data_IF_917549273435
#
_entry.id   IF_917549273435
#
_cell.length_a   1.000
_cell.length_b   1.000
_cell.length_c   1.000
_cell.angle_alpha   90.00
_cell.angle_beta   90.00
_cell.angle_gamma   90.00
#
_symmetry.space_group_name_H-M   'P 1'
#
loop_
_entity.id
_entity.type
_entity.pdbx_description
1 polymer ?
#
# COMPACT_ATOMS: atom_id res chain seq x y z
N UNK A 1 10.37 3.65 -19.17
CA UNK A 1 9.75 2.17 -19.12
C UNK A 1 8.50 2.17 -17.95
N UNK A 2 7.59 2.03 -18.02
CA UNK A 2 6.42 1.35 -17.43
C UNK A 2 6.28 0.81 -16.69
N UNK A 3 5.92 0.81 -15.60
CA UNK A 3 6.25 -0.60 -14.34
C UNK A 3 4.26 -1.09 -14.46
N UNK A 4 4.28 -2.55 -14.48
CA UNK A 4 2.74 -2.90 -14.36
C UNK A 4 3.25 -3.70 -13.03
N UNK A 5 2.17 -3.26 -12.01
CA UNK A 5 1.88 -3.70 -10.80
C UNK A 5 0.31 -4.28 -10.90
N UNK A 6 0.50 -6.00 -11.20
CA UNK A 6 -0.51 -6.88 -10.97
C UNK A 6 -1.34 -7.22 -9.92
N UNK A 7 -2.69 -7.36 -9.76
CA UNK A 7 -2.95 -7.17 -8.38
C UNK A 7 -4.72 -8.16 -8.55
N UNK A 8 -4.79 -9.14 -7.93
CA UNK A 8 -5.96 -9.93 -8.02
C UNK A 8 -6.91 -9.19 -7.81
N UNK A 9 -8.24 -9.05 -8.38
CA UNK A 9 -9.40 -8.86 -7.32
C UNK A 9 -9.38 -8.74 -6.30
N UNK A 10 -9.15 -9.74 -6.12
CA UNK A 10 -9.74 -10.15 -4.22
C UNK A 10 -8.93 -9.79 -3.59
N UNK A 11 -7.61 -9.45 -3.98
CA UNK A 11 -6.60 -8.61 -2.92
C UNK A 11 -7.07 -6.91 -2.81
N UNK A 12 -7.52 -6.55 -4.05
CA UNK A 12 -8.21 -5.46 -4.36
C UNK A 12 -9.20 -4.73 -2.87
N UNK A 13 -10.15 -6.03 -3.00
CA UNK A 13 -11.06 -6.11 -2.52
C UNK A 13 -10.91 -6.45 -0.73
N UNK A 14 -9.95 -6.79 -0.63
CA UNK A 14 -9.15 -6.96 0.76
C UNK A 14 -8.82 -5.68 0.77
N UNK A 15 -7.90 -4.68 0.57
CA UNK A 15 -7.36 -3.49 0.51
C UNK A 15 -8.65 -2.91 0.84
N UNK A 16 -9.28 -2.85 -0.22
CA UNK A 16 -10.59 -1.88 0.10
C UNK A 16 -11.69 -2.06 1.37
N UNK A 17 -11.64 -2.98 1.41
CA UNK A 17 -12.61 -3.55 3.03
C UNK A 17 -12.02 -2.85 4.17
N UNK A 18 -10.63 -3.05 4.04
CA UNK A 18 -9.93 -2.43 5.13
C UNK A 18 -9.61 -1.12 5.10
N UNK A 19 -9.36 -0.48 4.13
CA UNK A 19 -9.64 1.31 4.34
C UNK A 19 -11.01 1.56 4.62
N UNK A 20 -12.18 1.11 4.45
CA UNK A 20 -13.10 1.32 4.86
C UNK A 20 -13.86 0.94 6.19
N UNK A 21 -13.36 0.32 6.46
CA UNK A 21 -13.22 -0.40 7.73
C UNK A 21 -11.98 0.96 8.97
N UNK A 22 -11.24 1.27 8.40
CA UNK A 22 -10.71 2.08 8.78
C UNK A 22 -10.94 3.84 9.00
N UNK A 23 -12.13 4.21 8.62
CA UNK A 23 -12.82 5.19 8.58
C UNK A 23 -13.18 5.81 10.04
N UNK A 24 -12.98 6.95 9.70
CA UNK A 24 -12.29 8.15 8.93
C UNK A 24 -11.04 8.52 8.88
N UNK A 25 -9.71 7.48 9.62
CA UNK A 25 -8.23 7.86 9.32
C UNK A 25 -8.50 6.96 7.68
N UNK A 26 -6.99 6.79 7.79
CA UNK A 26 -6.21 6.69 6.86
C UNK A 26 -5.78 5.24 7.12
N UNK A 27 -5.72 4.12 6.01
CA UNK A 27 -5.49 3.34 6.45
C UNK A 27 -4.03 2.69 5.33
N UNK A 28 -3.27 1.77 5.53
CA UNK A 28 -2.16 1.46 5.17
C UNK A 28 -1.89 0.24 5.43
N UNK A 29 -0.69 -0.51 4.69
CA UNK A 29 -0.55 -1.89 4.63
C UNK A 29 0.78 -2.03 3.43
N UNK A 30 1.13 -3.05 3.34
CA UNK A 30 2.17 -3.82 2.70
C UNK A 30 1.93 -4.51 1.80
N UNK A 31 2.69 -4.24 0.32
CA UNK A 31 2.42 -5.04 -0.70
C UNK A 31 3.80 -6.34 -0.73
N UNK A 32 3.14 -7.47 -1.16
CA UNK A 32 4.55 -8.74 -1.26
C UNK A 32 4.33 -9.15 -2.87
N UNK A 33 4.92 -9.88 -3.56
CA UNK A 33 5.33 -10.73 -4.29
C UNK A 33 6.33 -10.90 -5.08
N UNK A 34 6.01 -10.83 -6.59
CA UNK A 34 7.32 -11.78 -7.63
C UNK A 34 7.48 -9.74 -8.21
N UNK A 35 8.60 -10.24 -8.65
CA UNK A 35 9.34 -9.25 -9.76
C UNK A 35 9.88 -9.74 -10.85
N UNK A 36 9.35 -9.76 -12.57
CA UNK A 36 10.11 -9.93 -13.20
C UNK A 36 10.02 -8.96 -14.50
N UNK A 37 10.91 -8.03 -14.52
CA UNK A 37 11.70 -7.30 -15.06
C UNK A 37 10.82 -6.24 -14.83
N UNK A 38 10.05 -5.30 -15.56
CA UNK A 38 9.17 -4.04 -15.06
C UNK A 38 7.74 -4.47 -14.53
N UNK A 39 7.61 -6.03 -14.47
CA UNK A 39 6.06 -6.97 -14.05
C UNK A 39 6.44 -6.92 -12.24
N UNK A 40 5.45 -6.66 -11.37
CA UNK A 40 5.18 -6.56 -10.45
C UNK A 40 3.87 -7.50 -9.86
N UNK A 41 4.22 -8.61 -9.42
CA UNK A 41 2.95 -8.98 -9.26
C UNK A 41 2.28 -9.24 -7.69
N UNK A 42 1.68 -8.54 -7.48
CA UNK A 42 1.31 -9.07 -5.82
C UNK A 42 0.20 -10.31 -5.20
N UNK A 43 0.98 -11.33 -4.34
CA UNK A 43 0.33 -12.22 -4.06
C UNK A 43 -0.45 -12.31 -2.92
N UNK A 44 0.41 -11.59 -1.61
CA UNK A 44 -0.17 -11.50 -0.92
C UNK A 44 -0.10 -9.49 -0.11
N UNK A 45 -1.51 -9.45 0.50
CA UNK A 45 -1.16 -8.32 1.14
C UNK A 45 -0.95 -8.25 2.66
N UNK A 46 -0.57 -7.15 3.42
CA UNK A 46 -0.79 -6.94 4.87
C UNK A 46 -1.33 -5.70 5.20
N UNK A 47 -2.51 -6.06 5.66
CA UNK A 47 -3.29 -5.36 6.30
C UNK A 47 -2.67 -4.53 7.67
N UNK A 48 -2.38 -3.83 7.74
CA UNK A 48 -1.64 -3.19 8.74
C UNK A 48 -2.05 -1.68 9.88
N UNK A 49 -1.66 -1.56 11.02
CA UNK A 49 -2.41 -0.70 12.06
C UNK A 49 -1.96 0.86 11.13
N UNK A 50 -2.92 1.72 10.95
CA UNK A 50 -2.34 3.24 11.32
C UNK A 50 -2.25 3.66 12.66
N UNK A 51 -0.61 3.48 13.04
CA UNK A 51 -0.79 4.25 14.99
C UNK A 51 -0.73 5.56 15.28
N UNK A 52 -0.93 6.80 14.06
CA UNK A 52 -1.00 7.84 14.09
C UNK A 52 -2.54 8.07 14.45
N UNK A 53 -3.65 6.93 13.73
CA UNK A 53 -5.04 7.56 13.49
C UNK A 53 -5.52 9.01 13.88
N UNK A 54 -4.83 9.10 12.28
CA UNK A 54 -5.02 10.21 11.77
C UNK A 54 -6.01 10.09 10.21
N UNK A 55 -6.57 11.56 10.02
CA UNK A 55 -7.33 11.46 8.66
C UNK A 55 -6.54 11.89 7.36
N UNK A 56 -5.53 12.48 8.04
CA UNK A 56 -4.43 13.12 6.99
C UNK A 56 -3.05 12.58 6.95
N UNK A 57 -2.41 11.46 7.98
CA UNK A 57 -1.10 10.68 8.61
C UNK A 57 -1.27 9.53 8.82
N UNK A 58 -0.35 8.55 7.89
CA UNK A 58 -0.39 7.41 8.46
C UNK A 58 1.32 7.04 9.24
N UNK A 59 1.02 6.27 10.11
CA UNK A 59 2.77 5.56 10.44
C UNK A 59 1.97 3.92 10.78
N UNK A 60 3.17 3.48 10.32
CA UNK A 60 2.95 1.92 10.20
C UNK A 60 3.56 1.10 11.46
N UNK A 61 2.59 0.02 12.43
CA UNK A 61 3.31 -0.55 13.34
C UNK A 61 4.72 -0.75 13.24
N UNK A 62 5.62 -0.58 13.58
CA UNK A 62 6.60 -1.04 13.54
C UNK A 62 6.65 -2.48 13.79
N UNK A 63 6.34 -3.17 14.35
CA UNK A 63 5.76 -4.42 15.14
C UNK A 63 4.97 -5.59 13.97
N UNK A 64 4.36 -4.92 13.28
CA UNK A 64 3.68 -5.31 12.04
C UNK A 64 4.30 -5.56 10.57
N UNK A 65 4.73 -4.12 10.84
CA UNK A 65 5.62 -4.30 9.39
C UNK A 65 6.99 -5.33 9.62
N UNK A 66 7.79 -5.78 10.52
CA UNK A 66 8.32 -6.62 10.57
C UNK A 66 7.75 -7.93 10.39
N UNK A 67 6.97 -8.35 11.02
CA UNK A 67 6.10 -9.57 11.18
C UNK A 67 6.18 -10.18 9.70
N UNK A 68 5.39 -8.58 9.10
CA UNK A 68 4.82 -8.64 7.55
C UNK A 68 6.11 -9.09 6.53
N UNK A 69 7.48 -8.65 6.69
CA UNK A 69 8.74 -9.24 5.98
C UNK A 69 8.92 -10.20 6.52
N UNK A 70 9.12 -10.62 7.44
CA UNK A 70 9.62 -12.06 8.01
C UNK A 70 8.55 -13.21 7.34
N UNK A 71 7.00 -12.70 7.43
CA UNK A 71 6.27 -13.65 6.82
C UNK A 71 6.51 -14.05 5.57
N UNK A 72 6.56 -12.54 4.52
CA UNK A 72 7.01 -12.40 2.84
C UNK A 72 8.49 -13.01 2.44
N UNK A 73 9.15 -13.35 3.40
CA UNK A 73 10.69 -13.98 3.71
C UNK A 73 9.94 -15.36 3.52
N UNK A 74 9.61 -16.26 4.55
CA UNK A 74 9.07 -17.28 4.68
C UNK A 74 8.27 -17.89 3.41
N UNK A 75 7.39 -17.32 2.92
CA UNK A 75 7.25 -17.80 1.62
C UNK A 75 7.43 -17.28 0.10
N UNK A 76 8.81 -16.58 0.33
CA UNK A 76 9.75 -16.73 -0.83
C UNK A 76 9.34 -15.70 -1.52
N UNK A 77 8.63 -14.56 -1.31
CA UNK A 77 8.37 -13.54 -1.86
C UNK A 77 8.76 -12.12 -1.03
N UNK A 78 8.74 -10.98 -1.71
CA UNK A 78 9.31 -9.23 -1.14
C UNK A 78 8.40 -9.07 -1.36
N UNK A 79 8.85 -8.24 -0.18
CA UNK A 79 7.73 -6.61 -0.29
C UNK A 79 8.01 -5.73 -1.53
N UNK A 80 7.00 -5.67 -2.82
CA UNK A 80 7.00 -4.46 -3.76
C UNK A 80 6.49 -3.63 -4.18
N UNK A 81 5.72 -3.26 -2.54
CA UNK A 81 5.33 -2.13 -2.32
C UNK A 81 4.32 -2.06 -0.84
N UNK A 82 3.74 -0.57 -1.21
CA UNK A 82 2.55 -0.34 0.37
C UNK A 82 1.79 0.22 -0.42
N UNK A 83 0.65 0.81 0.22
CA UNK A 83 -0.50 0.98 0.06
C UNK A 83 -0.87 1.75 1.52
N UNK A 84 -1.72 3.00 1.25
CA UNK A 84 -2.44 4.16 2.19
C UNK A 84 -3.63 4.41 1.33
N UNK A 85 -5.04 4.50 2.46
CA UNK A 85 -5.97 5.31 1.27
C UNK A 85 -5.93 7.26 1.79
N UNK A 86 -6.75 7.50 0.92
CA UNK A 86 -7.16 9.11 1.60
C UNK A 86 -8.67 9.16 1.21
N UNK A 87 -9.17 9.27 3.05
CA UNK A 87 -10.66 9.23 3.21
C UNK A 87 -11.30 9.83 2.52
N UNK A 88 -10.68 11.24 2.82
CA UNK A 88 -11.97 12.69 1.85
C UNK A 88 -10.73 13.05 0.29
N UNK A 89 -10.17 12.69 0.31
CA UNK A 89 -9.53 13.04 -0.80
C UNK A 89 -9.17 12.45 -2.08
N UNK A 90 -9.02 12.80 -3.62
CA UNK A 90 -8.55 12.03 -4.69
C UNK A 90 -7.00 11.16 -4.19
N UNK A 91 -7.28 10.29 -5.34
CA UNK A 91 -5.89 9.51 -5.46
C UNK A 91 -5.13 9.81 -5.61
N UNK A 92 -4.45 11.41 -5.67
CA UNK A 92 -3.20 11.92 -5.72
C UNK A 92 -2.16 12.15 -4.81
N UNK A 93 -0.98 12.06 -5.01
CA UNK A 93 0.00 12.04 -3.93
C UNK A 93 -0.34 13.64 -3.22
N UNK A 94 -0.11 13.74 -1.55
CA UNK A 94 -0.11 14.71 -1.44
C UNK A 94 1.41 15.11 -0.90
N UNK A 95 1.88 16.60 -0.71
CA UNK A 95 3.15 16.42 -0.68
C UNK A 95 4.16 16.14 0.71
N UNK A 96 3.15 15.63 1.48
CA UNK A 96 3.73 14.56 2.35
C UNK A 96 4.25 13.06 1.81
N UNK A 97 3.37 12.95 1.14
CA UNK A 97 3.34 11.34 0.57
C UNK A 97 4.58 11.62 -0.41
N UNK A 98 4.85 12.73 -1.20
CA UNK A 98 5.82 12.66 -2.25
C UNK A 98 7.30 12.82 -1.18
N UNK A 99 7.27 13.26 -0.44
CA UNK A 99 8.70 13.10 0.47
C UNK A 99 8.77 12.28 1.25
N UNK A 100 7.38 11.36 1.69
CA UNK A 100 7.66 9.98 2.38
C UNK A 100 7.73 8.75 1.04
N UNK A 101 8.00 9.20 0.26
CA UNK A 101 7.84 7.82 -1.01
C UNK A 101 9.78 7.85 -1.84
N UNK A 102 10.29 7.59 -0.62
CA UNK A 102 12.06 7.73 -1.09
C UNK A 102 12.79 6.81 -1.16
N UNK A 103 12.07 5.61 -0.95
CA UNK A 103 12.34 4.02 -1.83
C UNK A 103 12.23 3.92 -3.27
N UNK A 104 13.04 3.44 -3.93
CA UNK A 104 13.07 3.66 -5.49
C UNK A 104 12.50 2.26 -5.73
N UNK A 105 13.13 1.20 -4.82
CA UNK A 105 12.43 -0.57 -5.29
C UNK A 105 10.95 -0.95 -5.04
N UNK A 106 10.19 0.12 -4.45
CA UNK A 106 9.12 -0.37 -4.31
C UNK A 106 8.14 0.73 -4.81
N UNK A 107 6.45 0.28 -5.23
CA UNK A 107 5.64 1.05 -5.50
C UNK A 107 4.99 1.29 -4.13
N UNK A 108 4.22 2.35 -4.30
CA UNK A 108 3.45 3.36 -3.44
C UNK A 108 2.03 3.21 -4.07
N UNK A 109 0.71 2.64 -3.41
CA UNK A 109 -0.53 2.84 -4.27
C UNK A 109 -1.38 3.24 -2.94
N UNK A 110 -1.64 4.80 -3.48
CA UNK A 110 -2.82 5.36 -3.39
C UNK A 110 -4.40 4.89 -3.31
N UNK A 111 -4.74 4.30 -2.60
CA UNK A 111 -6.76 4.14 -3.03
C UNK A 111 -7.29 5.36 -2.38
N UNK A 112 -8.05 6.34 -3.28
CA UNK A 112 -9.38 7.14 -2.75
C UNK A 112 -10.27 6.41 -2.32
N UNK A 113 -11.01 6.64 -1.35
CA UNK A 113 -12.64 6.35 -0.96
C UNK A 113 -13.69 7.46 -1.58
N UNK A 114 -13.02 8.85 -1.79
CA UNK A 114 -14.17 9.31 -2.51
C UNK A 114 -14.17 9.39 -3.77
N UNK A 115 -13.45 8.78 -4.53
CA UNK A 115 -13.71 8.25 -5.81
C UNK A 115 -13.28 7.06 -6.17
N UNK A 116 -13.07 6.58 -5.00
CA UNK A 116 -13.07 4.44 -5.19
C UNK A 116 -12.19 4.24 -6.39
N UNK A 117 -11.03 5.14 -6.19
CA UNK A 117 -9.97 4.80 -7.58
C UNK A 117 -8.48 5.04 -6.84
N UNK A 118 -7.69 4.47 -7.71
CA UNK A 118 -6.40 3.51 -7.50
C UNK A 118 -5.33 4.52 -8.14
N UNK A 119 -4.36 5.44 -7.63
CA UNK A 119 -2.82 5.62 -8.48
C UNK A 119 -2.01 4.78 -7.96
N UNK A 120 -0.76 5.24 -8.73
CA UNK A 120 0.46 4.09 -8.31
C UNK A 120 1.98 5.29 -8.71
N UNK A 121 2.52 5.47 -7.23
CA UNK A 121 3.30 6.18 -7.56
C UNK A 121 4.69 5.42 -7.82
N UNK A 122 5.87 5.71 -8.80
CA UNK A 122 6.85 4.99 -9.00
C UNK A 122 8.31 5.91 -8.96
N UNK A 123 9.14 5.72 -8.34
CA UNK A 123 10.05 7.18 -8.11
C UNK A 123 11.45 6.17 -8.78
#
# INVERSE_FOLDING_TARGET
MSIVLNMSRSDYEKILAHCREGLPNESCGLLAGTVEGDVKTVTKVYLLTNIDASNEHFSMDPKEQLAAVKDARANQVTIIGNFHSHPESPSRPSEEDKRLAYDTSIEYLILSLQEENLSLIHI
#
